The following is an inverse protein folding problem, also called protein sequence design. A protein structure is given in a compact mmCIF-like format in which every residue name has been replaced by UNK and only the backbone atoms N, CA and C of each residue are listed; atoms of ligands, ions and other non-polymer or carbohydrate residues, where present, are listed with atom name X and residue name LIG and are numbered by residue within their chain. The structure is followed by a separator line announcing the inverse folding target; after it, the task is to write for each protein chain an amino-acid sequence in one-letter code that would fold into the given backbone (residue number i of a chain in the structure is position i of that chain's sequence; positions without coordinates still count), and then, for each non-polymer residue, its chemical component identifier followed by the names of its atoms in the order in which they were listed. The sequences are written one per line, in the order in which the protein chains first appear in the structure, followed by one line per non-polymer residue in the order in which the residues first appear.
data_IF_128639201986
#
_entry.id   IF_128639201986
#
_cell.length_a   1.000
_cell.length_b   1.000
_cell.length_c   1.000
_cell.angle_alpha   90.00
_cell.angle_beta   90.00
_cell.angle_gamma   90.00
#
_symmetry.space_group_name_H-M   'P 1'
#
loop_
_entity.id
_entity.type
_entity.pdbx_description
1 polymer ?
#
# COMPACT_ATOMS: atom_id res chain seq x y z
N UNK A 1 -26.95 -1.98 -8.06
CA UNK A 1 -26.36 -2.65 -7.21
C UNK A 1 -25.37 -3.21 -7.35
N UNK A 2 -25.08 -4.19 -8.68
CA UNK A 2 -23.99 -4.60 -8.87
C UNK A 2 -22.40 -4.16 -9.35
N UNK A 3 -22.46 -2.62 -9.18
CA UNK A 3 -21.08 -1.68 -9.59
C UNK A 3 -21.23 -1.53 -7.88
N UNK A 4 -21.73 -1.55 -6.46
CA UNK A 4 -21.55 -0.96 -5.45
C UNK A 4 -20.34 -2.23 -5.13
N UNK A 5 -21.59 -3.19 -5.08
CA UNK A 5 -20.79 -4.29 -4.86
C UNK A 5 -18.93 -4.45 -5.18
N UNK A 6 -19.18 -4.47 -6.80
CA UNK A 6 -17.49 -4.37 -7.10
C UNK A 6 -16.78 -3.48 -6.46
N UNK A 7 -16.72 -2.68 -6.55
CA UNK A 7 -16.21 -1.06 -5.85
C UNK A 7 -16.02 -1.33 -4.30
N UNK A 8 -16.52 -1.87 -3.22
CA UNK A 8 -16.67 -2.49 -2.21
C UNK A 8 -15.91 -3.44 -2.13
N UNK A 9 -15.72 -4.44 -2.88
CA UNK A 9 -14.94 -5.34 -2.55
C UNK A 9 -13.53 -4.97 -2.97
N UNK A 10 -13.69 -4.13 -4.72
CA UNK A 10 -12.51 -3.55 -4.37
C UNK A 10 -11.29 -2.58 -3.29
N UNK A 11 -12.32 -1.82 -2.68
CA UNK A 11 -11.77 -1.14 -1.55
C UNK A 11 -11.82 -1.94 -0.67
N UNK A 12 -12.38 -3.15 -0.21
CA UNK A 12 -11.64 -3.99 0.57
C UNK A 12 -10.49 -4.80 0.44
N UNK A 13 -10.23 -4.89 -0.81
CA UNK A 13 -9.17 -5.51 -1.41
C UNK A 13 -8.05 -4.62 -1.26
N UNK A 14 -8.42 -3.01 -1.07
CA UNK A 14 -7.28 -1.92 -1.22
C UNK A 14 -6.70 -2.22 0.56
N UNK A 15 -7.61 -2.99 1.50
CA UNK A 15 -6.84 -2.91 2.86
C UNK A 15 -5.43 -3.92 2.94
N UNK A 16 -5.23 -4.55 1.99
CA UNK A 16 -3.86 -5.55 1.45
C UNK A 16 -2.63 -5.05 0.56
N UNK A 17 -3.46 -3.79 0.29
CA UNK A 17 -1.63 -2.42 -0.25
C UNK A 17 -1.08 -2.26 0.85
N UNK A 18 -0.01 -2.80 1.17
CA UNK A 18 1.03 -2.12 1.53
C UNK A 18 0.91 -0.42 2.33
N UNK A 19 1.34 0.50 1.01
CA UNK A 19 1.15 1.81 1.25
C UNK A 19 0.16 2.07 1.98
N UNK A 20 -1.13 1.88 1.80
CA UNK A 20 -2.60 2.02 3.04
C UNK A 20 -1.92 1.63 4.33
N UNK A 21 -1.46 0.56 4.12
CA UNK A 21 -1.55 0.43 5.60
C UNK A 21 -0.22 1.11 6.49
N UNK A 22 1.20 1.80 5.79
CA UNK A 22 1.67 2.23 5.86
C UNK A 22 1.64 4.10 6.19
N UNK A 23 0.77 4.11 5.16
CA UNK A 23 0.12 6.02 5.57
C UNK A 23 -0.93 5.87 6.64
N UNK A 24 -1.60 4.68 7.17
CA UNK A 24 -2.65 5.13 8.02
C UNK A 24 -1.96 4.70 9.53
N UNK A 25 -1.08 3.93 9.65
CA UNK A 25 -0.32 3.67 10.60
C UNK A 25 0.31 4.85 11.16
N UNK A 26 -0.12 5.25 12.75
CA UNK A 26 -0.14 6.40 13.15
C UNK A 26 1.16 6.02 14.03
N UNK A 27 2.36 5.11 13.65
CA UNK A 27 3.69 4.91 15.04
C UNK A 27 4.56 5.90 14.38
N UNK A 28 4.74 6.49 12.56
CA UNK A 28 5.62 6.59 12.07
C UNK A 28 5.47 7.58 10.64
N UNK A 29 5.87 8.93 10.51
CA UNK A 29 5.64 9.22 9.38
C UNK A 29 5.90 8.16 8.32
N UNK A 30 5.55 8.61 7.01
CA UNK A 30 5.54 7.59 5.79
C UNK A 30 6.69 7.81 4.82
N UNK A 31 7.89 6.91 4.96
CA UNK A 31 8.93 6.99 4.47
C UNK A 31 9.04 6.44 3.07
N UNK A 32 10.12 7.00 1.98
CA UNK A 32 9.92 6.54 0.86
C UNK A 32 9.86 4.94 1.18
N UNK A 33 8.86 4.68 -0.34
CA UNK A 33 8.81 3.09 -0.16
C UNK A 33 8.29 2.32 0.54
N UNK A 34 8.08 2.79 1.73
CA UNK A 34 7.54 2.17 3.17
C UNK A 34 6.69 0.99 3.29
N UNK A 35 5.38 1.08 1.86
CA UNK A 35 4.48 0.18 1.27
C UNK A 35 5.23 -0.93 0.65
N UNK A 36 6.07 -0.74 -0.58
CA UNK A 36 6.78 -1.64 -1.15
C UNK A 36 7.46 -2.63 -0.03
N UNK A 37 8.21 -1.68 0.84
CA UNK A 37 9.21 -2.64 1.47
C UNK A 37 7.93 -3.43 2.64
N UNK A 38 6.86 -3.25 2.63
CA UNK A 38 5.83 -3.97 3.39
C UNK A 38 5.65 -5.19 2.77
N UNK A 39 5.15 -4.97 1.26
CA UNK A 39 4.67 -5.87 0.55
C UNK A 39 5.47 -7.18 0.49
N UNK A 40 6.86 -6.40 -0.10
CA UNK A 40 7.97 -7.58 0.25
C UNK A 40 7.88 -8.55 1.38
N UNK A 41 8.16 -8.13 2.60
CA UNK A 41 8.13 -8.51 3.73
C UNK A 41 7.22 -9.62 4.04
N UNK A 42 6.10 -9.06 4.00
CA UNK A 42 4.71 -9.94 3.62
C UNK A 42 4.72 -11.05 3.05
N UNK A 43 5.40 -10.48 1.35
CA UNK A 43 5.20 -11.68 0.38
C UNK A 43 6.41 -12.70 1.14
N UNK A 44 7.55 -12.77 1.66
CA UNK A 44 8.27 -13.65 2.16
C UNK A 44 8.17 -13.93 3.21
N UNK A 45 6.88 -14.06 4.19
CA UNK A 45 6.39 -14.54 5.01
C UNK A 45 5.21 -15.51 4.89
N UNK A 46 4.16 -14.82 3.49
CA UNK A 46 2.90 -15.18 3.94
C UNK A 46 2.77 -16.11 2.18
N UNK A 47 3.45 -15.44 0.93
CA UNK A 47 3.20 -15.87 -0.36
C UNK A 47 2.24 -14.91 -1.02
N UNK A 48 1.49 -14.61 -0.02
CA UNK A 48 0.24 -13.75 -0.92
C UNK A 48 -0.03 -12.71 -1.54
N UNK A 49 0.92 -11.78 -0.71
CA UNK A 49 1.13 -10.07 -1.25
C UNK A 49 2.05 -9.86 -2.09
N UNK A 50 2.88 -11.00 -3.04
CA UNK A 50 3.03 -10.29 -4.23
C UNK A 50 2.53 -9.47 -5.02
N UNK A 51 1.32 -9.51 -5.41
CA UNK A 51 0.66 -9.12 -6.44
C UNK A 51 0.62 -7.73 -5.90
N UNK A 52 0.85 -7.65 -4.76
CA UNK A 52 0.37 -5.83 -4.34
C UNK A 52 1.97 -5.13 -4.55
N UNK A 53 2.82 -5.83 -4.50
CA UNK A 53 3.95 -5.30 -4.93
C UNK A 53 4.21 -4.24 -5.97
N UNK A 54 3.64 -4.57 -6.84
CA UNK A 54 3.67 -3.36 -8.25
C UNK A 54 3.30 -2.48 -8.16
N UNK A 55 1.56 -2.46 -7.21
CA UNK A 55 0.82 -1.55 -7.02
C UNK A 55 1.29 -0.68 -6.16
N UNK A 56 1.96 -1.24 -4.98
CA UNK A 56 2.33 -0.40 -3.89
C UNK A 56 3.89 -0.01 -4.56
N UNK A 57 4.29 -0.27 -5.47
CA UNK A 57 5.69 0.54 -5.74
C UNK A 57 4.95 1.48 -6.67
N UNK A 58 3.80 1.66 -7.40
CA UNK A 58 3.09 2.93 -7.77
C UNK A 58 3.36 3.77 -6.85
N UNK A 59 2.44 3.67 -5.85
CA UNK A 59 1.45 4.17 -5.42
C UNK A 59 2.91 4.95 -4.52
N UNK A 60 3.71 4.27 -3.59
CA UNK A 60 4.99 4.84 -3.47
C UNK A 60 5.53 5.90 -4.03
N UNK A 61 5.81 5.30 -5.42
CA UNK A 61 6.12 6.54 -6.24
C UNK A 61 5.44 7.83 -6.76
N UNK A 62 4.51 7.56 -6.71
CA UNK A 62 3.67 8.66 -6.73
C UNK A 62 3.30 9.71 -5.34
N UNK A 63 3.72 9.01 -4.23
CA UNK A 63 4.07 9.52 -2.81
C UNK A 63 5.23 10.38 -2.52
N UNK A 64 6.36 9.86 -3.42
CA UNK A 64 7.43 10.64 -3.26
C UNK A 64 7.57 12.15 -3.08
N UNK A 65 6.90 12.70 -3.87
CA UNK A 65 6.56 14.68 -3.62
C UNK A 65 6.36 14.90 -2.45
N UNK A 66 5.53 14.12 -1.81
CA UNK A 66 4.63 14.54 -0.28
C UNK A 66 6.06 14.16 0.81
N UNK A 67 6.82 12.66 0.59
CA UNK A 67 7.83 12.72 1.60
C UNK A 67 9.17 13.92 1.18
N UNK A 68 9.09 13.99 0.25
CA UNK A 68 10.76 14.92 -0.18
C UNK A 68 10.08 16.41 0.29
N UNK A 69 8.73 16.51 0.53
CA UNK A 69 8.16 18.17 0.77
C UNK A 69 8.07 18.37 2.28
N UNK A 70 8.42 16.85 3.15
CA UNK A 70 8.27 16.96 4.57
C UNK A 70 10.17 16.63 5.10
N UNK A 71 11.06 16.32 4.58
CA UNK A 71 12.35 16.61 4.53
C UNK A 71 12.48 18.32 4.70
#
# INVERSE_FOLDING_TARGET
MKKIAIISTALLLLSGCGTLVKLVAPTSPYESYAGTKYDWQMAQKWGVPILDLPLSFLLDTALLPYVWAKE
#
